data_IF_915180519644
#
_entry.id   IF_915180519644
#
_cell.length_a   1.000
_cell.length_b   1.000
_cell.length_c   1.000
_cell.angle_alpha   90.00
_cell.angle_beta   90.00
_cell.angle_gamma   90.00
#
_symmetry.space_group_name_H-M   'P 1'
#
loop_
_entity.id
_entity.type
_entity.pdbx_description
1 polymer ?
#
# COMPACT_ATOMS: atom_id res chain seq x y z
N UNK A 1 4.30 27.68 -0.19
CA UNK A 1 4.19 28.05 1.63
C UNK A 1 5.60 27.13 2.00
N UNK A 2 6.44 27.62 3.14
CA UNK A 2 6.96 26.89 3.84
C UNK A 2 6.66 27.89 5.68
N UNK A 3 7.51 26.35 5.96
CA UNK A 3 7.17 26.90 7.51
C UNK A 3 8.45 25.89 8.18
N UNK A 4 8.93 26.33 9.23
CA UNK A 4 10.43 26.34 9.70
C UNK A 4 9.76 25.60 10.90
N UNK A 5 10.21 24.29 11.18
CA UNK A 5 9.71 23.57 12.59
C UNK A 5 11.09 22.92 13.10
N UNK A 6 11.77 23.09 14.24
CA UNK A 6 12.84 22.43 14.57
C UNK A 6 13.99 23.10 13.75
N UNK A 7 13.95 24.22 13.35
CA UNK A 7 15.44 24.33 12.32
C UNK A 7 15.45 23.82 11.40
N UNK A 8 14.38 23.03 10.40
CA UNK A 8 13.83 22.00 9.37
C UNK A 8 12.76 22.54 8.60
N UNK A 9 13.27 23.60 7.71
CA UNK A 9 12.07 24.04 6.11
C UNK A 9 10.81 22.72 5.75
N UNK A 10 9.92 23.06 6.14
CA UNK A 10 8.86 22.24 5.64
C UNK A 10 8.50 23.19 3.94
N UNK A 11 7.96 22.61 3.18
CA UNK A 11 6.96 22.70 2.13
C UNK A 11 4.73 22.36 2.55
N UNK A 12 4.57 23.44 2.45
CA UNK A 12 2.92 23.23 2.68
C UNK A 12 2.55 23.30 1.50
N UNK A 13 2.07 22.71 1.04
CA UNK A 13 1.14 22.62 0.26
C UNK A 13 -0.15 22.99 0.58
N UNK A 14 -1.30 23.76 0.34
CA UNK A 14 -2.67 24.64 0.37
C UNK A 14 -3.78 23.79 -0.38
N UNK A 15 -4.61 23.14 -0.37
CA UNK A 15 -5.81 23.04 -1.19
C UNK A 15 -7.30 23.26 -0.83
N UNK A 16 -7.89 24.20 -1.21
CA UNK A 16 -8.54 25.09 -0.89
C UNK A 16 -10.21 24.10 -1.42
N UNK A 17 -10.75 23.74 -0.53
CA UNK A 17 -11.89 22.49 -0.75
C UNK A 17 -13.24 23.22 -0.42
N UNK A 18 -14.59 22.94 -0.76
CA UNK A 18 -15.82 22.87 0.54
C UNK A 18 -15.96 22.25 1.20
N UNK A 19 -15.40 22.44 2.46
CA UNK A 19 -15.04 21.36 3.44
C UNK A 19 -15.61 22.66 4.72
N UNK A 20 -15.92 21.62 5.98
CA UNK A 20 -15.70 22.73 7.76
C UNK A 20 -14.71 23.10 8.12
N UNK A 21 -13.97 22.10 8.61
CA UNK A 21 -12.54 21.97 8.80
C UNK A 21 -11.80 21.79 8.18
N UNK A 22 -10.25 22.22 8.68
CA UNK A 22 -9.10 22.26 8.52
C UNK A 22 -8.29 20.96 8.54
N UNK A 23 -8.15 20.33 7.54
CA UNK A 23 -7.80 18.91 7.61
C UNK A 23 -5.88 19.49 7.43
N UNK A 24 -5.20 18.41 8.27
CA UNK A 24 -3.82 18.26 8.53
C UNK A 24 -3.16 16.65 7.96
N UNK A 25 -2.64 16.85 6.51
CA UNK A 25 -1.53 15.58 6.49
C UNK A 25 -0.22 15.51 6.02
N UNK A 26 0.52 14.88 6.08
CA UNK A 26 2.08 14.42 5.42
C UNK A 26 1.64 13.36 4.02
N UNK A 27 2.33 14.26 2.91
CA UNK A 27 2.87 13.34 2.02
C UNK A 27 3.66 12.30 2.07
N UNK A 28 4.10 11.47 1.03
CA UNK A 28 5.03 10.62 1.08
C UNK A 28 6.06 10.61 1.38
N UNK A 29 6.86 12.19 1.13
CA UNK A 29 8.07 12.90 1.29
C UNK A 29 8.47 13.47 3.07
N UNK A 30 7.04 13.60 3.84
CA UNK A 30 6.85 14.28 5.04
C UNK A 30 6.68 15.61 4.91
N UNK A 31 5.98 16.23 3.51
CA UNK A 31 5.52 17.29 3.37
C UNK A 31 4.32 17.68 3.88
N UNK A 32 3.86 18.75 4.44
CA UNK A 32 2.80 19.08 4.98
C UNK A 32 1.89 19.60 4.03
N UNK A 33 0.57 18.75 3.79
CA UNK A 33 -0.86 19.34 3.01
C UNK A 33 -2.03 19.72 4.29
N UNK A 34 -2.44 20.82 4.00
CA UNK A 34 -3.74 21.50 4.31
C UNK A 34 -4.51 21.10 3.04
N UNK A 35 -5.76 20.68 3.70
CA UNK A 35 -7.23 20.93 3.28
C UNK A 35 -8.03 21.86 4.01
N UNK A 36 -8.20 23.01 3.57
CA UNK A 36 -9.20 24.08 3.82
C UNK A 36 -10.59 24.53 3.21
N UNK A 37 -11.91 24.71 4.03
CA UNK A 37 -12.41 26.14 3.84
C UNK A 37 -12.11 26.61 2.66
N UNK A 38 -12.64 27.71 1.50
CA UNK A 38 -12.19 28.82 0.95
C UNK A 38 -11.56 30.66 1.32
N UNK A 39 -12.74 30.08 2.62
CA UNK A 39 -12.83 31.78 3.49
C UNK A 39 -11.13 31.65 4.85
N UNK A 40 -10.82 30.19 4.72
CA UNK A 40 -9.98 30.75 5.80
C UNK A 40 -8.59 31.33 5.45
N UNK A 41 -8.22 32.29 6.59
CA UNK A 41 -6.82 33.48 5.86
C UNK A 41 -5.75 32.31 6.44
N UNK A 42 -4.93 33.08 6.09
CA UNK A 42 -3.36 32.06 5.75
C UNK A 42 -3.10 32.23 7.23
N UNK A 43 -2.82 33.61 7.71
CA UNK A 43 -2.62 33.68 9.42
C UNK A 43 -3.37 32.96 10.26
N UNK A 44 -4.97 32.17 10.02
CA UNK A 44 -5.59 31.09 10.54
C UNK A 44 -4.88 29.70 10.52
N UNK A 45 -4.24 29.34 9.11
CA UNK A 45 -3.71 28.26 8.99
C UNK A 45 -2.44 28.15 9.53
N UNK A 46 -1.36 29.71 9.86
CA UNK A 46 -0.33 29.69 10.05
C UNK A 46 -0.30 29.03 11.50
N UNK A 47 -1.53 29.37 12.15
CA UNK A 47 -1.59 29.58 13.57
C UNK A 47 -1.97 28.45 13.85
N UNK A 48 -2.91 27.22 13.20
CA UNK A 48 -3.22 26.29 13.20
C UNK A 48 -1.51 25.14 13.05
N UNK A 49 -0.63 25.22 12.25
CA UNK A 49 0.18 24.47 11.83
C UNK A 49 1.40 24.97 13.16
N UNK A 50 1.47 25.98 13.51
CA UNK A 50 1.71 26.03 14.91
C UNK A 50 1.56 25.30 16.40
N UNK A 51 -0.15 25.20 16.50
CA UNK A 51 -0.86 24.85 17.36
C UNK A 51 -0.11 23.12 16.95
N UNK A 52 -0.27 22.46 15.47
CA UNK A 52 -0.14 21.20 15.44
C UNK A 52 1.28 20.57 15.18
N UNK A 53 2.49 21.44 15.70
CA UNK A 53 4.01 21.35 15.68
C UNK A 53 4.04 20.18 15.76
N UNK A 54 4.25 19.77 17.33
CA UNK A 54 4.68 18.93 17.74
C UNK A 54 3.82 17.07 17.37
N UNK A 55 2.43 17.66 17.04
CA UNK A 55 1.72 16.52 16.07
C UNK A 55 2.62 16.00 14.83
N UNK A 56 2.80 17.10 13.72
CA UNK A 56 3.62 17.00 12.30
C UNK A 56 4.77 16.47 12.94
N UNK A 57 5.96 16.43 14.21
CA UNK A 57 7.54 16.36 14.05
C UNK A 57 6.89 14.74 14.39
N UNK A 58 5.98 14.59 15.40
CA UNK A 58 6.02 12.65 15.62
C UNK A 58 5.50 12.15 14.33
N UNK A 59 4.49 12.60 13.75
CA UNK A 59 4.17 11.66 12.93
C UNK A 59 4.80 11.57 11.49
N UNK A 60 5.96 12.94 11.17
CA UNK A 60 6.95 12.67 10.02
C UNK A 60 7.97 11.50 10.99
N UNK A 61 8.25 11.75 12.14
CA UNK A 61 9.17 10.39 12.77
C UNK A 61 8.56 9.41 12.75
N UNK A 62 7.34 8.46 13.14
CA UNK A 62 6.88 7.82 12.51
C UNK A 62 6.70 7.26 11.01
N UNK A 63 6.57 7.99 10.36
CA UNK A 63 6.59 7.84 8.77
C UNK A 63 8.41 7.29 8.50
N UNK A 64 9.43 8.01 8.89
CA UNK A 64 10.68 7.55 8.73
C UNK A 64 10.96 6.39 9.36
N UNK A 65 10.53 6.26 10.52
CA UNK A 65 10.81 5.23 11.38
C UNK A 65 9.85 3.68 10.15
N UNK A 66 8.93 4.26 9.87
CA UNK A 66 8.02 3.19 9.08
C UNK A 66 9.07 2.88 7.88
N UNK A 67 9.57 4.08 7.08
CA UNK A 67 9.64 4.01 5.93
C UNK A 67 11.70 2.99 6.15
N UNK A 68 11.86 3.07 7.81
CA UNK A 68 13.19 2.23 7.30
C UNK A 68 12.87 0.91 8.03
N UNK A 69 12.08 0.42 8.76
CA UNK A 69 11.24 -1.12 9.28
C UNK A 69 11.03 -1.61 7.82
N UNK A 70 10.62 -0.92 6.66
CA UNK A 70 9.75 -1.76 6.02
C UNK A 70 10.82 -1.29 4.70
N UNK A 71 12.32 -2.07 4.64
CA UNK A 71 12.69 -1.77 3.01
C UNK A 71 12.13 -2.71 1.94
N UNK A 72 10.78 -2.38 2.08
CA UNK A 72 9.80 -3.19 0.82
C UNK A 72 10.74 -2.56 -0.42
N UNK A 73 11.56 -3.15 -0.64
CA UNK A 73 11.95 -2.90 -2.52
C UNK A 73 12.66 -3.71 -2.87
N UNK A 74 13.20 -3.45 -4.04
CA UNK A 74 14.30 -3.92 -4.66
C UNK A 74 15.62 -2.67 -4.40
N UNK A 75 16.71 -2.83 -3.70
CA UNK A 75 17.75 -1.70 -3.54
C UNK A 75 19.04 -2.07 -4.74
N UNK A 76 19.01 -3.42 -5.58
CA UNK A 76 19.73 -3.45 -6.38
C UNK A 76 20.85 -4.40 -5.96
N UNK A 77 20.80 -4.68 -4.16
CA UNK A 77 21.70 -5.91 -3.97
C UNK A 77 21.04 -6.93 -3.30
N UNK A 78 19.29 -6.46 -2.74
CA UNK A 78 18.45 -7.34 -2.40
C UNK A 78 16.67 -7.34 -2.78
N UNK A 79 16.13 -7.84 -2.22
CA UNK A 79 14.72 -7.74 -2.90
C UNK A 79 13.98 -8.72 -1.89
N UNK A 80 12.82 -7.91 -1.28
CA UNK A 80 11.69 -8.78 -0.33
C UNK A 80 11.09 -9.67 -1.25
N UNK A 81 10.58 -11.51 -1.20
CA UNK A 81 9.84 -11.85 -1.49
C UNK A 81 8.80 -12.54 -0.47
N UNK A 82 7.86 -12.60 0.34
CA UNK A 82 7.01 -13.18 0.49
C UNK A 82 7.78 -13.17 2.54
N UNK A 83 7.90 -11.99 2.53
CA UNK A 83 8.88 -11.58 4.46
C UNK A 83 10.25 -12.00 4.47
N UNK A 84 10.82 -12.70 3.38
CA UNK A 84 12.03 -13.14 2.93
C UNK A 84 12.99 -11.94 2.51
N UNK A 85 14.24 -11.70 2.62
CA UNK A 85 15.06 -11.05 1.91
C UNK A 85 15.86 -12.46 1.43
N UNK A 86 16.04 -11.56 0.04
CA UNK A 86 16.92 -12.41 -1.35
C UNK A 86 18.31 -11.54 -1.31
N UNK A 87 18.82 -12.39 -1.90
CA UNK A 87 20.18 -11.39 -2.50
C UNK A 87 19.51 -11.17 -4.12
N UNK A 88 20.23 -10.26 -4.77
CA UNK A 88 19.66 -10.02 -6.24
C UNK A 88 21.12 -10.67 -7.12
N UNK A 89 20.66 -11.06 -8.42
CA UNK A 89 21.87 -10.82 -9.30
C UNK A 89 20.83 -10.14 -10.82
N UNK A 90 21.53 -9.55 -11.50
CA UNK A 90 21.56 -9.56 -13.11
C UNK A 90 22.02 -9.89 -13.97
N UNK A 91 21.56 -10.43 -14.88
CA UNK A 91 21.78 -10.74 -16.12
C UNK A 91 21.49 -10.22 -17.57
N UNK A 92 22.15 -9.84 -18.22
CA UNK A 92 21.73 -9.12 -19.57
C UNK A 92 21.19 -10.53 -20.39
N UNK A 93 19.82 -9.54 -20.99
CA UNK A 93 18.34 -10.58 -21.63
C UNK A 93 17.86 -10.24 -22.65
N UNK A 94 17.75 -10.28 -24.01
CA UNK A 94 16.36 -9.87 -25.07
C UNK A 94 15.64 -9.30 -24.10
N UNK A 95 14.84 -10.43 -23.24
CA UNK A 95 13.68 -9.98 -22.47
C UNK A 95 13.72 -9.92 -20.83
N UNK A 96 12.71 -9.18 -20.40
CA UNK A 96 12.52 -9.12 -19.35
C UNK A 96 12.21 -9.78 -18.34
N UNK A 97 12.94 -10.94 -17.44
CA UNK A 97 12.48 -12.20 -16.80
C UNK A 97 12.69 -11.69 -15.23
N UNK A 98 12.06 -12.50 -14.61
CA UNK A 98 12.94 -13.13 -12.96
C UNK A 98 12.41 -14.39 -12.68
N UNK A 99 14.07 -15.12 -12.18
CA UNK A 99 13.57 -16.73 -11.74
C UNK A 99 14.30 -16.47 -10.59
N UNK A 100 13.82 -17.45 -9.98
CA UNK A 100 14.49 -18.14 -8.19
C UNK A 100 15.68 -19.37 -8.39
N UNK A 101 17.15 -19.00 -8.14
CA UNK A 101 18.08 -20.05 -8.51
C UNK A 101 19.16 -19.75 -7.53
N UNK A 102 18.83 -21.09 -6.47
CA UNK A 102 19.71 -21.25 -5.32
C UNK A 102 19.49 -20.18 -4.11
N UNK A 103 18.32 -19.86 -3.97
CA UNK A 103 18.39 -19.11 -3.00
C UNK A 103 18.38 -17.37 -3.38
N UNK A 104 18.82 -17.01 -5.16
CA UNK A 104 19.04 -15.85 -5.25
C UNK A 104 17.97 -15.40 -6.34
N UNK A 105 17.54 -14.03 -6.42
CA UNK A 105 16.50 -13.52 -7.28
C UNK A 105 17.08 -13.08 -8.43
N UNK A 106 16.94 -13.66 -9.60
CA UNK A 106 17.86 -13.22 -10.98
C UNK A 106 17.02 -12.63 -12.04
N UNK A 107 17.51 -11.39 -12.20
CA UNK A 107 16.85 -10.47 -12.89
C UNK A 107 17.34 -10.93 -14.76
N UNK A 108 16.48 -11.40 -15.64
CA UNK A 108 17.10 -11.47 -16.48
C UNK A 108 16.18 -9.83 -17.26
N UNK A 109 17.40 -8.83 -17.60
CA UNK A 109 16.61 -7.85 -17.87
C UNK A 109 17.75 -7.16 -19.17
N UNK A 110 17.10 -6.27 -19.98
CA UNK A 110 17.45 -5.39 -21.39
C UNK A 110 18.90 -4.45 -20.89
N UNK A 111 17.85 -3.78 -19.80
CA UNK A 111 18.44 -2.86 -18.91
C UNK A 111 18.43 -2.75 -17.46
N UNK A 112 19.32 -1.83 -16.71
CA UNK A 112 18.78 -2.22 -15.19
C UNK A 112 18.68 -0.78 -14.76
N UNK A 113 18.06 -0.13 -15.42
CA UNK A 113 16.94 0.82 -14.88
C UNK A 113 16.10 0.33 -13.71
N UNK A 114 15.97 1.33 -12.76
CA UNK A 114 15.37 1.28 -11.66
C UNK A 114 13.43 0.61 -12.28
N UNK A 115 13.09 1.77 -13.24
CA UNK A 115 11.82 1.17 -13.65
C UNK A 115 11.72 -0.33 -14.03
N UNK A 116 12.80 -0.30 -15.04
CA UNK A 116 12.72 -2.16 -15.89
C UNK A 116 12.77 -3.23 -14.97
N UNK A 117 13.55 -2.66 -13.65
CA UNK A 117 13.69 -3.53 -12.37
C UNK A 117 12.37 -3.62 -11.43
N UNK A 118 11.79 -3.08 -11.12
CA UNK A 118 10.24 -2.49 -10.55
C UNK A 118 9.42 -3.44 -11.80
N UNK A 119 9.48 -2.86 -12.88
CA UNK A 119 8.23 -3.69 -13.35
C UNK A 119 8.43 -5.14 -13.69
N UNK A 120 9.30 -5.13 -13.92
CA UNK A 120 9.80 -6.90 -14.18
C UNK A 120 9.33 -8.02 -12.80
N UNK A 121 9.67 -7.21 -11.91
CA UNK A 121 9.39 -8.08 -10.31
C UNK A 121 8.25 -7.83 -10.04
N UNK A 122 7.15 -6.46 -9.95
CA UNK A 122 5.71 -6.54 -9.97
C UNK A 122 5.00 -7.28 -11.08
N UNK A 123 5.61 -8.19 -12.11
CA UNK A 123 4.74 -8.52 -13.02
C UNK A 123 5.24 -9.79 -12.54
N UNK A 124 6.29 -10.70 -12.22
CA UNK A 124 6.15 -11.63 -11.51
C UNK A 124 5.48 -11.93 -10.23
N UNK A 125 5.56 -10.94 -9.49
CA UNK A 125 5.12 -11.07 -8.28
C UNK A 125 3.21 -11.47 -8.45
N UNK A 126 2.82 -10.51 -8.94
CA UNK A 126 1.64 -10.69 -9.75
C UNK A 126 0.95 -11.84 -9.95
N UNK A 127 1.87 -12.46 -10.96
CA UNK A 127 1.73 -14.29 -11.22
C UNK A 127 1.77 -14.99 -10.08
N UNK A 128 2.78 -14.67 -9.11
CA UNK A 128 2.72 -15.60 -7.59
C UNK A 128 1.44 -15.26 -7.04
N UNK A 129 1.24 -13.50 -6.60
CA UNK A 129 -0.05 -13.43 -5.71
C UNK A 129 -1.56 -14.09 -6.57
N UNK A 130 -1.83 -14.33 -7.76
CA UNK A 130 -2.48 -14.60 -8.67
C UNK A 130 -2.70 -15.79 -8.13
N UNK A 131 -1.59 -17.25 -8.41
CA UNK A 131 -1.57 -18.23 -7.55
C UNK A 131 -2.38 -18.21 -6.55
N UNK A 132 -1.39 -17.72 -5.30
CA UNK A 132 -2.29 -17.57 -3.96
C UNK A 132 -3.70 -17.45 -3.69
N UNK A 133 -4.32 -16.51 -4.47
CA UNK A 133 -5.59 -16.09 -4.80
C UNK A 133 -6.18 -17.70 -5.14
N UNK A 134 -6.17 -18.32 -6.12
CA UNK A 134 -6.64 -19.30 -6.55
C UNK A 134 -6.39 -20.64 -5.55
N UNK A 135 -5.79 -20.43 -4.66
CA UNK A 135 -4.95 -21.85 -3.75
C UNK A 135 -6.23 -21.52 -2.77
N UNK A 136 -6.13 -19.80 -2.02
CA UNK A 136 -7.12 -19.59 -1.05
C UNK A 136 -8.80 -19.46 -1.22
N UNK A 137 -8.86 -19.25 -3.05
CA UNK A 137 -10.42 -18.61 -3.10
C UNK A 137 -11.32 -19.40 -2.75
N UNK A 138 -11.39 -20.65 -3.05
CA UNK A 138 -12.27 -21.79 -3.08
C UNK A 138 -12.75 -22.11 -1.73
N UNK A 139 -12.10 -21.97 -0.75
CA UNK A 139 -12.23 -21.75 0.65
C UNK A 139 -12.96 -20.72 1.04
N UNK A 140 -12.74 -19.24 0.61
CA UNK A 140 -13.39 -18.80 0.98
C UNK A 140 -14.61 -17.88 -0.03
N UNK A 141 -14.62 -18.58 -1.32
CA UNK A 141 -16.17 -18.49 -2.19
C UNK A 141 -17.01 -19.59 -1.61
N UNK A 142 -16.42 -20.57 -0.71
CA UNK A 142 -17.60 -21.64 -0.31
C UNK A 142 -17.97 -21.19 0.54
N UNK A 143 -17.73 -20.76 2.28
CA UNK A 143 -18.02 -20.10 3.05
C UNK A 143 -18.31 -19.18 3.47
N UNK A 144 -17.98 -17.36 2.54
CA UNK A 144 -18.27 -16.40 2.57
C UNK A 144 -19.31 -16.30 1.65
N UNK A 145 -19.21 -16.54 0.58
CA UNK A 145 -20.44 -16.40 -0.75
C UNK A 145 -21.37 -16.96 -0.85
N UNK A 146 -21.45 -18.36 -0.93
CA UNK A 146 -21.98 -19.23 -1.40
C UNK A 146 -23.34 -19.63 0.03
N UNK A 147 -22.36 -20.04 0.80
CA UNK A 147 -23.24 -20.13 1.87
C UNK A 147 -24.17 -19.06 2.75
N UNK A 148 -23.40 -17.86 2.18
CA UNK A 148 -24.31 -16.59 2.51
C UNK A 148 -25.19 -16.29 1.31
N UNK A 149 -25.20 -16.64 0.13
CA UNK A 149 -25.89 -16.62 -1.19
C UNK A 149 -25.99 -15.28 -1.66
N UNK A 150 -24.19 -14.98 -1.58
CA UNK A 150 -23.66 -13.73 -1.91
C UNK A 150 -23.00 -14.19 -3.37
N UNK A 151 -22.59 -13.57 -4.37
CA UNK A 151 -21.85 -13.53 -5.92
C UNK A 151 -20.33 -13.37 -5.58
N UNK A 152 -20.11 -14.64 -6.20
CA UNK A 152 -18.72 -14.61 -6.27
C UNK A 152 -17.74 -12.78 -6.61
N UNK A 153 -16.47 -12.81 -5.41
CA UNK A 153 -16.15 -11.95 -6.28
C UNK A 153 -15.09 -11.48 -7.69
N UNK A 154 -15.12 -10.71 -8.67
CA UNK A 154 -14.16 -10.84 -8.95
C UNK A 154 -12.85 -10.02 -8.50
N UNK A 155 -11.45 -10.57 -8.55
CA UNK A 155 -10.33 -10.22 -7.82
C UNK A 155 -9.53 -9.50 -8.85
N UNK A 156 -8.82 -8.89 -8.14
CA UNK A 156 -7.53 -8.39 -9.13
C UNK A 156 -6.55 -7.98 -8.95
N UNK A 157 -4.77 -8.45 -8.84
CA UNK A 157 -4.12 -7.14 -8.33
C UNK A 157 -3.89 -5.90 -8.69
N UNK A 158 -3.61 -5.04 -8.17
CA UNK A 158 -3.35 -3.37 -8.50
C UNK A 158 -1.84 -3.36 -7.30
N UNK A 159 -0.83 -2.33 -8.29
CA UNK A 159 -0.02 -1.47 -7.55
C UNK A 159 -1.31 -0.33 -6.76
N UNK A 160 -0.67 -0.61 -5.28
CA UNK A 160 -1.98 0.54 -4.30
C UNK A 160 -0.78 0.94 -3.22
N UNK A 161 -0.73 2.37 -3.14
CA UNK A 161 0.43 2.72 -2.02
C UNK A 161 -0.28 3.03 -1.08
N UNK A 162 -1.85 3.03 -0.77
CA UNK A 162 -2.75 3.71 -0.16
C UNK A 162 -3.56 3.08 1.45
N UNK A 163 -3.37 1.68 0.31
CA UNK A 163 -4.19 0.89 0.47
C UNK A 163 -3.47 -1.17 0.86
N UNK A 164 -3.63 -1.74 1.51
CA UNK A 164 -3.49 -2.98 1.17
C UNK A 164 -4.40 -3.90 0.43
N UNK A 165 -5.63 -3.68 0.12
CA UNK A 165 -6.88 -4.17 -0.63
C UNK A 165 -8.09 -3.17 -0.45
N UNK A 166 -9.01 -3.28 -0.80
CA UNK A 166 -10.38 -2.63 -1.51
C UNK A 166 -11.67 -3.58 -1.85
N UNK A 167 -12.80 -4.26 -1.57
CA UNK A 167 -14.37 -4.39 -1.69
C UNK A 167 -14.72 -2.91 -2.13
N UNK A 168 -15.34 -3.40 -2.95
CA UNK A 168 -16.72 -2.78 -3.59
C UNK A 168 -17.58 -3.85 -3.42
N UNK A 169 -18.42 -3.98 -1.95
CA UNK A 169 -19.40 -4.85 -2.23
C UNK A 169 -20.78 -4.98 -3.12
N UNK A 170 -21.09 -3.88 -3.14
CA UNK A 170 -22.12 -4.03 -4.93
C UNK A 170 -22.06 -4.53 -6.10
N UNK A 171 -20.82 -4.91 -6.12
CA UNK A 171 -20.33 -4.86 -7.60
C UNK A 171 -19.02 -6.53 -6.99
N UNK A 172 -19.30 -6.65 -5.93
CA UNK A 172 -18.99 -8.16 -5.75
C UNK A 172 -17.22 -7.97 -6.78
N UNK A 173 -16.74 -6.83 -6.38
CA UNK A 173 -15.12 -6.79 -6.68
C UNK A 173 -13.56 -6.24 -5.48
N UNK A 174 -13.04 -7.14 -5.22
CA UNK A 174 -12.16 -7.19 -4.76
C UNK A 174 -10.46 -6.29 -5.48
N UNK A 175 -9.94 -5.82 -5.07
CA UNK A 175 -8.74 -5.79 -5.04
C UNK A 175 -7.73 -5.05 -4.42
N UNK A 176 -6.98 -6.46 -4.34
CA UNK A 176 -5.29 -6.47 -3.58
C UNK A 176 -4.22 -6.02 -4.02
N UNK A 177 -3.38 -5.55 -3.48
CA UNK A 177 -2.03 -4.81 -3.36
C UNK A 177 -1.01 -5.59 -3.99
N UNK A 178 -0.47 -5.51 -5.11
CA UNK A 178 0.51 -6.26 -5.69
C UNK A 178 2.01 -5.71 -4.15
N UNK A 179 1.77 -5.16 -3.83
CA UNK A 179 3.26 -4.68 -2.75
C UNK A 179 2.70 -5.83 -1.40
N UNK A 180 1.68 -6.49 -1.98
CA UNK A 180 1.69 -7.71 -0.52
C UNK A 180 3.03 -8.75 -0.49
N UNK A 181 3.52 -8.65 -1.90
CA UNK A 181 4.55 -9.96 -2.06
C UNK A 181 5.70 -9.19 -1.32
N UNK A 182 6.05 -8.25 -0.30
CA UNK A 182 6.93 -8.09 0.54
C UNK A 182 6.69 -8.31 1.52
N UNK A 183 5.61 -9.15 1.90
CA UNK A 183 4.80 -9.07 2.89
C UNK A 183 4.91 -11.17 3.60
N UNK A 184 5.32 -11.56 4.99
CA UNK A 184 4.59 -12.61 4.96
C UNK A 184 3.38 -13.26 4.14
N UNK A 185 3.02 -14.52 3.98
CA UNK A 185 1.99 -15.03 3.51
C UNK A 185 0.72 -14.96 4.07
N UNK A 186 0.82 -14.84 5.52
CA UNK A 186 -0.19 -15.00 6.63
C UNK A 186 -1.09 -13.39 6.04
N UNK A 187 0.16 -12.04 5.76
CA UNK A 187 -0.48 -10.99 6.06
C UNK A 187 -1.36 -10.89 4.45
N UNK A 188 -1.11 -11.74 3.30
CA UNK A 188 -1.80 -11.79 2.72
C UNK A 188 -3.06 -12.39 2.50
N UNK A 189 -2.76 -13.59 3.19
CA UNK A 189 -3.84 -14.16 3.92
C UNK A 189 -5.05 -13.52 4.11
N UNK A 190 -4.79 -13.24 5.45
CA UNK A 190 -5.37 -11.95 6.42
C UNK A 190 -6.30 -10.78 5.56
N UNK A 191 -5.41 -10.17 4.54
CA UNK A 191 -5.95 -9.15 3.27
C UNK A 191 -6.96 -10.04 2.67
N UNK A 192 -6.74 -10.73 2.21
CA UNK A 192 -7.62 -11.52 1.15
C UNK A 192 -9.36 -11.69 1.89
N UNK A 193 -8.97 -12.22 3.31
CA UNK A 193 -9.77 -12.54 4.21
C UNK A 193 -11.06 -11.44 4.49
N UNK A 194 -10.00 -10.62 4.65
CA UNK A 194 -10.87 -8.96 5.05
C UNK A 194 -11.52 -8.52 4.06
N UNK A 195 -11.11 -8.54 2.96
CA UNK A 195 -12.00 -8.07 1.56
C UNK A 195 -12.93 -8.79 1.15
N UNK A 196 -13.19 -10.24 1.15
CA UNK A 196 -14.07 -10.92 1.27
C UNK A 196 -15.08 -11.18 2.42
N UNK A 197 -14.59 -10.45 3.65
CA UNK A 197 -15.40 -9.78 4.62
C UNK A 197 -16.42 -9.25 4.35
N UNK A 198 -15.90 -8.40 4.20
CA UNK A 198 -16.54 -6.61 3.16
C UNK A 198 -17.97 -7.11 2.39
N UNK A 199 -18.02 -8.52 1.52
CA UNK A 199 -19.17 -8.58 0.88
C UNK A 199 -20.12 -8.64 1.95
N UNK A 200 -20.13 -9.35 3.00
CA UNK A 200 -21.35 -9.37 4.13
C UNK A 200 -21.52 -8.08 4.92
N UNK A 201 -20.59 -7.68 5.40
CA UNK A 201 -20.14 -6.48 6.10
C UNK A 201 -19.53 -5.30 5.90
N UNK A 202 -20.27 -4.36 5.39
CA UNK A 202 -19.39 -3.58 4.77
C UNK A 202 -18.74 -2.00 5.48
N UNK A 203 -18.70 -2.23 7.12
CA UNK A 203 -18.33 -1.48 8.16
C UNK A 203 -17.63 -2.43 9.45
N UNK A 204 -16.57 -2.09 9.62
CA UNK A 204 -15.63 -2.65 10.35
C UNK A 204 -16.56 -2.79 12.11
N UNK A 205 -17.52 -3.85 12.36
CA UNK A 205 -18.39 -3.40 13.25
C UNK A 205 -17.83 -5.15 14.15
N UNK A 206 -18.39 -5.18 15.16
CA UNK A 206 -18.29 -6.51 15.63
C UNK A 206 -18.24 -7.97 15.05
N UNK A 207 -19.51 -7.48 14.48
CA UNK A 207 -20.39 -8.86 13.30
C UNK A 207 -19.10 -8.74 11.89
N UNK A 208 -18.59 -7.90 11.73
CA UNK A 208 -17.30 -8.21 10.92
C UNK A 208 -16.07 -8.45 11.17
N UNK A 209 -15.70 -8.14 12.39
CA UNK A 209 -14.68 -9.10 13.39
C UNK A 209 -14.61 -10.74 13.56
N UNK A 210 -15.84 -10.63 13.54
CA UNK A 210 -16.46 -12.25 13.71
C UNK A 210 -16.41 -12.98 12.89
N UNK A 211 -16.33 -12.51 11.34
CA UNK A 211 -16.02 -13.52 9.59
C UNK A 211 -14.84 -13.40 9.52
N UNK A 212 -13.61 -12.15 10.28
CA UNK A 212 -11.95 -12.49 10.11
C UNK A 212 -11.51 -13.31 11.21
#
# INVERSE_FOLDING_TARGET
MFITIQGKELTVTIKRKRMKNIVLRLDNDGNVMISCPPHVSEERIYAFLKEKETWIIQARNRQMQKQEKVKTGIDGISATWMGKEYPVKFVEAKRNAMSFEDGVIVFHVKDRSAETIEKTFYHEANKYLLYLIQQEREFLDEHICKMNQKPLPRIRIKYMTSRWGSCTPAKSNISISSRLIHFPHECFSYVLLHEYAHILVAIHSKDFYAVV
#
